data_IF_809326668556
#
_entry.id   IF_809326668556
#
_cell.length_a   1.000
_cell.length_b   1.000
_cell.length_c   1.000
_cell.angle_alpha   90.00
_cell.angle_beta   90.00
_cell.angle_gamma   90.00
#
_symmetry.space_group_name_H-M   'P 1'
#
loop_
_entity.id
_entity.type
_entity.pdbx_description
1 polymer ?
#
# COMPACT_ATOMS: atom_id res chain seq x y z
N UNK A 1 -5.03 -12.20 -2.02
CA UNK A 1 -5.74 -12.25 -0.47
C UNK A 1 -4.94 -11.97 0.50
N UNK A 2 -5.11 -11.22 1.40
CA UNK A 2 -4.69 -10.91 2.63
C UNK A 2 -5.19 -10.71 3.62
N UNK A 3 -5.05 -11.52 4.83
CA UNK A 3 -5.47 -12.12 6.18
C UNK A 3 -4.78 -11.42 7.54
N UNK A 4 -5.40 -10.69 8.13
CA UNK A 4 -4.71 -9.84 9.27
C UNK A 4 -5.40 -10.09 10.38
N UNK A 5 -5.20 -10.95 11.50
CA UNK A 5 -5.96 -11.62 12.61
C UNK A 5 -5.78 -11.15 13.78
N UNK A 6 -6.62 -10.54 14.73
CA UNK A 6 -5.93 -10.10 15.88
C UNK A 6 -4.46 -9.54 16.44
N UNK A 7 -4.02 -8.83 15.30
CA UNK A 7 -3.04 -8.40 15.03
C UNK A 7 -2.46 -6.95 16.25
N UNK A 8 -1.50 -6.76 17.08
CA UNK A 8 -1.33 -5.73 18.11
C UNK A 8 0.08 -5.58 17.82
N UNK A 9 -0.17 -4.27 18.08
CA UNK A 9 1.96 -3.45 18.03
C UNK A 9 1.85 -2.77 19.19
N UNK A 10 2.78 -2.72 19.84
CA UNK A 10 3.31 -1.80 20.99
C UNK A 10 4.60 -0.95 20.88
N UNK A 11 4.42 -0.13 21.22
CA UNK A 11 6.01 0.79 21.46
C UNK A 11 6.00 0.98 22.91
N UNK A 12 6.77 1.08 23.37
CA UNK A 12 6.76 1.10 24.80
C UNK A 12 5.33 0.91 25.74
N UNK A 13 4.85 2.50 25.70
CA UNK A 13 3.46 2.43 26.49
C UNK A 13 2.81 2.58 25.40
N UNK A 14 2.66 2.92 23.97
CA UNK A 14 2.10 3.06 23.18
C UNK A 14 1.40 2.29 22.37
N UNK A 15 -0.01 1.74 22.20
CA UNK A 15 -0.54 0.95 21.37
C UNK A 15 -0.51 1.18 20.24
N UNK A 16 0.09 1.49 19.22
CA UNK A 16 0.27 1.87 17.62
C UNK A 16 -0.80 1.08 16.83
N UNK A 17 -0.66 -0.10 17.10
CA UNK A 17 -2.01 -1.02 16.35
C UNK A 17 -2.79 -1.73 18.09
N UNK A 18 -4.12 -1.68 18.16
CA UNK A 18 -4.88 -2.64 19.21
C UNK A 18 -5.94 -3.69 18.26
N UNK A 19 -5.04 -4.93 18.57
CA UNK A 19 -6.18 -5.90 18.15
C UNK A 19 -7.08 -6.14 16.82
N UNK A 20 -6.15 -5.63 16.16
CA UNK A 20 -7.58 -5.26 14.58
C UNK A 20 -7.42 -6.72 13.41
N UNK A 21 -8.92 -6.77 13.13
CA UNK A 21 -9.04 -8.11 11.89
C UNK A 21 -9.24 -7.28 10.71
N UNK A 22 -8.77 -7.81 9.68
CA UNK A 22 -8.57 -7.04 8.31
C UNK A 22 -8.52 -7.88 7.50
N UNK A 23 -9.26 -8.39 6.55
CA UNK A 23 -9.42 -9.28 5.13
C UNK A 23 -9.55 -8.38 3.93
N UNK A 24 -8.00 -8.34 3.14
CA UNK A 24 -8.02 -7.75 2.14
C UNK A 24 -8.48 -9.19 0.99
N UNK A 25 -9.27 -9.12 -0.03
CA UNK A 25 -9.95 -10.04 -1.04
C UNK A 25 -8.67 -9.60 -2.50
N UNK A 26 -9.18 -11.11 -2.91
CA UNK A 26 -8.78 -10.99 -4.39
C UNK A 26 -9.22 -10.16 -5.18
N UNK A 27 -9.22 -9.12 -6.53
CA UNK A 27 -9.96 -8.50 -7.18
C UNK A 27 -10.66 -7.58 -6.38
N UNK A 28 -9.95 -6.69 -5.36
CA UNK A 28 -10.44 -5.54 -4.76
C UNK A 28 -8.95 -4.54 -4.67
N UNK A 29 -9.41 -2.85 -4.53
CA UNK A 29 -8.85 -1.94 -4.54
C UNK A 29 -9.13 -1.73 -2.87
N UNK A 30 -8.20 -2.21 -2.08
CA UNK A 30 -8.75 -1.77 -0.48
C UNK A 30 -7.95 -0.48 -0.22
N UNK A 31 -8.71 0.50 0.31
CA UNK A 31 -8.55 1.88 1.00
C UNK A 31 -8.21 1.23 2.53
N UNK A 32 -7.06 1.91 2.94
CA UNK A 32 -7.24 2.10 3.96
C UNK A 32 -6.59 3.31 4.78
N UNK A 33 -7.52 3.76 5.05
CA UNK A 33 -8.30 5.31 5.78
C UNK A 33 -7.64 5.51 7.14
N UNK A 34 -7.26 6.97 7.34
CA UNK A 34 -7.43 7.39 8.56
C UNK A 34 -6.21 8.63 8.74
N UNK A 35 -6.38 9.34 10.07
CA UNK A 35 -5.38 10.30 10.00
C UNK A 35 -4.13 9.84 10.39
N UNK A 36 -2.55 10.99 10.10
CA UNK A 36 -1.56 10.96 10.67
C UNK A 36 -1.25 10.35 12.11
N UNK A 37 -0.38 9.31 12.04
CA UNK A 37 -0.32 8.49 13.35
C UNK A 37 -1.56 7.34 13.72
N UNK A 38 -2.49 7.13 13.01
CA UNK A 38 -3.56 6.46 13.39
C UNK A 38 -3.27 4.93 13.40
N UNK A 39 -1.51 4.64 12.91
CA UNK A 39 -1.56 3.13 12.54
C UNK A 39 -1.42 2.34 11.53
N UNK A 40 -1.79 3.24 10.30
CA UNK A 40 -1.79 2.54 8.81
C UNK A 40 -0.75 2.06 8.11
N UNK A 41 0.49 3.00 8.55
CA UNK A 41 1.75 2.63 7.87
C UNK A 41 2.61 1.51 8.87
N UNK A 42 2.23 1.22 10.12
CA UNK A 42 2.43 0.27 11.52
C UNK A 42 2.11 -0.64 10.65
N UNK A 43 0.67 -1.01 10.34
CA UNK A 43 -0.36 -2.61 9.84
C UNK A 43 0.62 -2.60 9.13
N UNK A 44 0.98 -1.47 7.81
CA UNK A 44 1.03 -2.50 6.24
C UNK A 44 2.89 -2.42 6.63
N UNK A 45 3.77 -2.24 7.77
CA UNK A 45 5.11 -2.29 7.79
C UNK A 45 5.09 -3.90 8.48
N UNK A 46 4.17 -4.46 9.18
CA UNK A 46 4.04 -5.59 10.15
C UNK A 46 3.62 -6.36 8.66
N UNK A 47 2.52 -6.04 7.91
CA UNK A 47 2.11 -6.96 7.18
C UNK A 47 3.27 -7.47 5.82
N UNK A 48 4.34 -7.08 6.09
CA UNK A 48 5.49 -6.48 4.69
C UNK A 48 6.60 -6.79 5.50
N UNK A 49 6.23 -7.89 6.92
CA UNK A 49 7.67 -8.15 7.60
C UNK A 49 9.02 -6.62 8.20
N UNK A 50 8.06 -6.09 7.65
CA UNK A 50 9.47 -4.74 7.67
C UNK A 50 9.41 -4.64 9.84
N UNK A 51 8.54 -4.72 10.05
CA UNK A 51 8.38 -4.58 11.68
C UNK A 51 7.40 -5.75 12.32
N UNK A 52 8.51 -6.83 13.59
CA UNK A 52 7.37 -7.67 14.05
C UNK A 52 6.05 -7.04 14.68
N UNK A 53 5.06 -8.00 14.30
CA UNK A 53 4.05 -8.26 15.19
C UNK A 53 3.85 -8.71 16.92
N UNK A 54 3.35 -7.91 17.74
CA UNK A 54 3.68 -8.51 19.23
C UNK A 54 2.42 -9.76 19.54
N UNK A 55 1.44 -9.34 18.79
CA UNK A 55 0.40 -10.93 18.71
C UNK A 55 -0.50 -10.59 17.64
N UNK A 56 -1.52 -11.64 17.52
CA UNK A 56 -1.77 -12.09 16.35
C UNK A 56 -1.04 -13.17 15.10
N UNK A 57 -1.95 -13.02 14.05
CA UNK A 57 -1.52 -13.63 12.82
C UNK A 57 -1.60 -12.81 11.36
N UNK A 58 -0.63 -13.05 10.41
CA UNK A 58 -1.16 -12.15 9.23
C UNK A 58 -0.56 -13.14 8.10
N UNK A 59 -1.52 -13.65 7.45
CA UNK A 59 -1.46 -14.48 6.18
C UNK A 59 -1.43 -13.84 4.82
N UNK A 60 -0.31 -14.17 3.67
CA UNK A 60 -0.63 -13.48 2.23
C UNK A 60 -1.11 -15.08 1.41
N UNK A 61 -1.75 -15.16 0.54
CA UNK A 61 -2.42 -16.12 0.02
C UNK A 61 -2.35 -16.61 0.57
N UNK A 62 -2.80 -17.50 2.29
CA UNK A 62 -2.71 -18.64 2.92
C UNK A 62 -1.69 -18.89 3.82
N UNK A 63 0.21 -18.32 3.40
CA UNK A 63 1.13 -18.30 4.12
C UNK A 63 1.41 -17.09 5.16
N UNK A 64 1.41 -17.92 6.11
CA UNK A 64 1.76 -17.43 7.69
C UNK A 64 3.08 -16.67 7.62
N UNK A 65 3.24 -15.34 7.33
CA UNK A 65 4.05 -14.42 7.63
C UNK A 65 5.63 -15.19 8.51
N UNK A 66 4.88 -15.72 9.63
CA UNK A 66 5.29 -15.96 11.16
C UNK A 66 6.08 -17.77 10.35
N UNK A 67 5.73 -18.52 9.69
CA UNK A 67 6.18 -19.63 9.41
C UNK A 67 6.87 -19.99 8.71
N UNK A 68 6.95 -19.43 7.59
CA UNK A 68 7.40 -19.36 5.84
C UNK A 68 7.24 -18.12 5.40
N UNK A 69 8.38 -16.66 5.45
CA UNK A 69 8.87 -15.82 5.48
C UNK A 69 8.69 -15.18 4.59
N UNK A 70 9.97 -16.36 3.77
CA UNK A 70 10.26 -16.03 2.55
C UNK A 70 9.79 -16.03 1.39
N UNK A 71 8.48 -17.19 1.56
CA UNK A 71 7.36 -17.32 0.81
C UNK A 71 6.33 -16.29 0.53
N UNK A 72 5.68 -15.84 2.21
CA UNK A 72 5.26 -14.94 2.13
C UNK A 72 5.58 -13.68 1.55
N UNK A 73 6.96 -12.92 1.36
CA UNK A 73 7.60 -12.16 0.45
C UNK A 73 7.41 -12.26 -0.60
N UNK A 74 7.49 -13.31 -1.35
CA UNK A 74 7.38 -13.37 -2.67
C UNK A 74 6.18 -13.13 -3.46
N UNK A 75 5.01 -12.74 -2.30
CA UNK A 75 3.89 -12.92 -2.27
C UNK A 75 3.27 -11.28 -2.73
N UNK A 76 4.18 -10.51 -2.49
CA UNK A 76 3.56 -8.87 -2.64
C UNK A 76 4.82 -8.01 -2.97
N UNK A 77 4.27 -7.12 -3.35
CA UNK A 77 5.59 -6.02 -3.51
C UNK A 77 5.35 -4.90 -2.25
N UNK A 78 6.06 -4.27 -1.80
CA UNK A 78 5.73 -3.06 -1.09
C UNK A 78 6.19 -1.43 -1.49
N UNK A 79 5.41 -0.80 -1.52
CA UNK A 79 5.57 0.89 -1.77
C UNK A 79 5.61 1.69 -0.46
N UNK A 80 6.49 2.07 0.34
CA UNK A 80 6.67 2.75 1.61
C UNK A 80 6.80 4.09 1.38
N UNK A 81 6.08 4.80 2.12
CA UNK A 81 5.52 5.93 2.62
C UNK A 81 6.93 6.97 2.32
N UNK A 82 8.02 7.09 2.69
CA UNK A 82 9.26 7.74 2.62
C UNK A 82 9.91 6.37 1.73
N UNK A 83 10.17 7.21 0.28
CA UNK A 83 10.74 6.78 -1.23
C UNK A 83 12.66 6.57 -0.74
N UNK A 84 12.66 7.45 0.50
CA UNK A 84 14.34 7.20 0.00
C UNK A 84 15.50 6.02 0.93
N UNK A 85 15.05 4.91 -0.22
CA UNK A 85 15.97 3.82 -0.68
C UNK A 85 16.42 3.51 -1.74
N UNK A 86 17.68 2.79 -1.13
CA UNK A 86 18.38 2.89 -2.63
C UNK A 86 19.37 3.78 -3.58
N UNK A 87 19.36 4.66 -2.55
CA UNK A 87 20.14 6.29 -2.82
C UNK A 87 21.52 5.71 -3.73
N UNK A 88 22.11 4.69 -3.32
CA UNK A 88 23.46 4.65 -3.98
C UNK A 88 23.40 3.99 -5.25
N UNK A 89 22.33 2.96 -5.48
CA UNK A 89 22.16 2.44 -6.92
C UNK A 89 21.95 3.36 -8.19
N UNK A 90 21.56 3.13 -9.29
CA UNK A 90 21.27 3.78 -10.50
C UNK A 90 19.84 3.32 -10.56
N UNK A 91 18.59 3.85 -10.87
CA UNK A 91 17.79 3.59 -11.22
C UNK A 91 17.47 2.09 -12.11
N UNK A 92 18.38 2.30 -13.12
CA UNK A 92 18.15 0.77 -13.73
C UNK A 92 18.85 -0.46 -12.77
N UNK A 93 19.78 -0.06 -12.19
CA UNK A 93 20.55 -1.21 -11.00
C UNK A 93 19.15 -1.52 -10.39
N UNK A 94 19.05 -0.52 -9.48
CA UNK A 94 17.76 -1.09 -8.90
C UNK A 94 16.59 -1.76 -9.47
N UNK A 95 15.99 -1.75 -10.76
CA UNK A 95 15.09 -2.70 -11.34
C UNK A 95 15.68 -3.56 -11.73
N UNK A 96 17.14 -3.79 -12.22
CA UNK A 96 17.55 -4.86 -12.22
C UNK A 96 17.74 -6.23 -11.10
N UNK A 97 18.08 -5.56 -9.98
CA UNK A 97 18.16 -5.97 -8.68
C UNK A 97 17.19 -6.67 -8.12
N UNK A 98 15.77 -5.70 -8.52
CA UNK A 98 14.28 -6.41 -7.92
C UNK A 98 14.32 -7.62 -9.13
N UNK A 99 14.65 -7.40 -9.88
CA UNK A 99 13.97 -8.50 -11.20
C UNK A 99 15.08 -9.73 -10.77
N UNK A 100 16.09 -10.10 -10.02
CA UNK A 100 16.62 -10.64 -9.75
C UNK A 100 16.30 -11.26 -8.14
N UNK A 101 16.34 -10.17 -7.43
CA UNK A 101 14.93 -11.07 -6.14
C UNK A 101 14.09 -11.76 -6.49
N UNK A 102 12.71 -11.80 -7.35
CA UNK A 102 11.73 -11.97 -8.08
C UNK A 102 11.93 -12.96 -8.86
N UNK A 103 12.87 -13.54 -9.65
CA UNK A 103 13.56 -14.16 -10.39
C UNK A 103 12.95 -14.16 -11.68
N UNK A 104 12.86 -12.91 -12.21
CA UNK A 104 11.76 -12.62 -13.89
C UNK A 104 13.09 -12.42 -14.81
N UNK A 105 12.43 -13.66 -15.73
CA UNK A 105 13.22 -13.45 -17.38
C UNK A 105 13.65 -11.99 -17.23
N UNK A 106 15.20 -12.06 -17.99
CA UNK A 106 15.74 -10.76 -18.14
C UNK A 106 15.57 -10.02 -19.24
N UNK A 107 14.82 -10.84 -19.92
CA UNK A 107 14.16 -10.40 -21.23
C UNK A 107 12.49 -9.63 -21.25
N UNK A 108 12.02 -9.95 -20.57
CA UNK A 108 11.21 -9.67 -19.92
C UNK A 108 10.89 -8.42 -18.67
N UNK A 109 12.03 -8.70 -18.14
CA UNK A 109 12.72 -7.62 -17.39
C UNK A 109 12.72 -6.37 -17.96
N UNK A 110 13.57 -6.30 -19.04
CA UNK A 110 14.04 -5.19 -19.56
C UNK A 110 12.99 -4.81 -20.75
N UNK A 111 11.91 -5.62 -21.13
CA UNK A 111 10.45 -4.96 -21.75
C UNK A 111 9.98 -4.38 -20.91
N UNK A 112 9.60 -4.97 -19.60
CA UNK A 112 8.64 -4.51 -18.79
C UNK A 112 9.25 -2.37 -18.16
N UNK A 113 10.88 -2.62 -17.97
CA UNK A 113 11.96 -1.54 -17.54
C UNK A 113 11.50 -0.65 -18.89
N UNK A 114 11.58 -0.98 -19.87
CA UNK A 114 11.46 -0.11 -21.12
C UNK A 114 9.89 0.62 -21.06
N UNK A 115 9.16 -0.15 -21.18
CA UNK A 115 7.51 -0.08 -21.04
C UNK A 115 7.37 1.08 -20.09
N UNK A 116 7.40 0.37 -18.63
CA UNK A 116 6.82 1.37 -17.30
C UNK A 116 7.81 3.00 -16.59
N UNK A 117 9.43 2.31 -17.28
CA UNK A 117 9.77 3.68 -17.66
C UNK A 117 9.13 4.57 -18.49
N UNK A 118 8.68 4.84 -19.70
CA UNK A 118 8.68 5.39 -20.06
C UNK A 118 6.75 6.04 -20.48
N UNK A 119 5.97 5.33 -19.52
CA UNK A 119 4.64 5.42 -18.89
C UNK A 119 4.86 6.78 -18.06
N UNK A 120 5.69 6.22 -17.13
CA UNK A 120 6.18 7.30 -16.26
C UNK A 120 7.41 8.40 -16.25
N UNK A 121 7.83 8.69 -17.47
CA UNK A 121 8.45 9.36 -17.67
C UNK A 121 9.72 9.50 -16.99
N UNK A 122 10.23 8.18 -17.24
CA UNK A 122 11.52 8.24 -16.65
C UNK A 122 12.64 7.74 -17.15
N UNK A 123 12.62 7.35 -18.39
CA UNK A 123 13.43 6.70 -19.33
C UNK A 123 15.04 7.23 -19.68
N UNK A 124 15.03 8.82 -19.90
CA UNK A 124 15.87 9.24 -19.81
C UNK A 124 16.74 9.55 -18.31
N UNK A 125 16.50 8.93 -17.23
CA UNK A 125 17.59 9.03 -15.72
C UNK A 125 17.21 7.76 -15.38
N UNK A 126 16.97 6.75 -15.91
CA UNK A 126 17.53 5.41 -15.45
C UNK A 126 18.89 5.15 -15.25
N UNK A 127 19.79 6.01 -15.89
CA UNK A 127 21.20 5.66 -15.60
C UNK A 127 21.99 6.46 -14.39
N UNK A 128 21.07 7.26 -13.95
CA UNK A 128 21.48 8.60 -12.94
C UNK A 128 21.37 7.63 -11.51
N UNK A 129 21.75 8.48 -10.29
CA UNK A 129 21.83 7.50 -9.04
C UNK A 129 20.09 8.00 -8.46
N UNK A 130 19.78 7.24 -7.63
CA UNK A 130 18.56 7.35 -7.01
C UNK A 130 19.05 8.91 -6.16
N UNK A 131 19.93 9.01 -5.79
CA UNK A 131 20.19 10.09 -5.32
C UNK A 131 19.93 11.25 -5.36
N UNK A 132 19.98 11.56 -6.82
CA UNK A 132 19.77 12.35 -7.61
C UNK A 132 18.44 13.01 -7.86
N UNK A 133 17.31 11.72 -8.02
CA UNK A 133 16.41 12.22 -8.11
C UNK A 133 15.50 13.19 -6.80
N UNK A 134 14.62 13.37 -7.63
CA UNK A 134 13.09 14.29 -6.86
C UNK A 134 13.01 13.18 -6.60
N UNK A 135 12.14 14.01 -5.17
CA UNK A 135 11.08 13.31 -3.77
C UNK A 135 9.92 12.48 -4.96
N UNK A 136 9.18 13.03 -6.08
CA UNK A 136 8.42 12.57 -7.26
C UNK A 136 9.21 11.49 -8.11
N UNK A 137 10.49 11.63 -8.61
CA UNK A 137 11.33 10.78 -9.59
C UNK A 137 11.27 9.06 -8.33
N UNK A 138 12.14 9.42 -7.23
CA UNK A 138 11.80 8.46 -6.51
C UNK A 138 10.71 7.49 -6.11
N UNK A 139 9.95 8.44 -6.12
CA UNK A 139 8.05 7.85 -6.15
C UNK A 139 7.97 6.82 -7.50
N UNK A 140 8.09 7.33 -8.50
CA UNK A 140 8.18 6.84 -9.86
C UNK A 140 9.07 5.67 -9.83
N UNK A 141 10.00 5.83 -9.47
CA UNK A 141 10.93 3.85 -9.62
C UNK A 141 10.57 3.05 -8.77
N UNK A 142 9.92 3.18 -7.63
CA UNK A 142 9.49 1.98 -6.56
C UNK A 142 8.14 2.04 -7.58
N UNK A 143 7.48 2.30 -8.26
CA UNK A 143 5.81 2.15 -8.80
C UNK A 143 6.38 1.44 -9.55
N UNK A 144 7.39 1.76 -10.57
CA UNK A 144 8.03 0.63 -11.98
C UNK A 144 8.75 -0.27 -11.57
N UNK A 145 9.30 -0.56 -10.06
CA UNK A 145 9.62 -1.80 -9.17
C UNK A 145 8.29 -2.66 -9.64
N UNK A 146 7.77 -2.01 -8.99
CA UNK A 146 6.08 -2.72 -7.92
C UNK A 146 5.65 -3.25 -9.59
N UNK A 147 5.74 -2.44 -10.54
CA UNK A 147 4.43 -2.68 -11.87
C UNK A 147 5.63 -3.91 -12.90
N UNK A 148 6.63 -3.56 -12.47
CA UNK A 148 8.07 -4.55 -13.33
C UNK A 148 8.17 -6.03 -12.50
N UNK A 149 7.78 -6.12 -11.40
CA UNK A 149 7.72 -7.59 -10.88
C UNK A 149 6.47 -7.91 -10.61
N UNK A 150 5.25 -7.45 -10.31
CA UNK A 150 4.03 -7.30 -10.47
C UNK A 150 3.31 -8.95 -9.83
N UNK A 151 3.85 -8.93 -8.62
CA UNK A 151 3.04 -10.04 -7.72
C UNK A 151 1.85 -9.62 -7.46
N UNK A 152 1.43 -10.96 -7.05
CA UNK A 152 -0.61 -11.42 -6.66
C UNK A 152 -0.87 -10.02 -5.66
N UNK A 153 0.14 -9.68 -4.76
CA UNK A 153 -0.74 -8.50 -3.97
C UNK A 153 0.45 -7.03 -3.89
N UNK A 154 -0.45 -5.86 -4.18
CA UNK A 154 -0.11 -4.63 -3.73
C UNK A 154 0.03 -3.85 -2.49
N UNK A 155 1.42 -3.99 -2.24
CA UNK A 155 0.74 -3.10 -0.71
C UNK A 155 1.47 -1.73 -0.83
N UNK A 156 0.75 -0.42 -0.39
CA UNK A 156 1.18 0.67 -0.46
C UNK A 156 0.98 1.47 0.40
N UNK A 157 2.39 2.18 0.51
CA UNK A 157 1.94 3.15 1.67
C UNK A 157 1.87 4.67 0.74
N UNK A 158 1.32 5.13 1.30
CA UNK A 158 0.92 6.49 0.65
C UNK A 158 1.02 6.94 -0.88
N UNK A 159 1.00 6.24 -1.72
CA UNK A 159 1.56 5.88 -3.17
C UNK A 159 1.49 7.03 -3.92
N UNK A 160 0.78 7.81 -3.64
CA UNK A 160 0.10 9.26 -4.83
C UNK A 160 0.96 10.28 -4.16
N UNK A 161 1.59 10.41 -3.38
CA UNK A 161 2.61 11.64 -2.31
C UNK A 161 3.77 11.83 -3.33
N UNK A 162 3.66 13.06 -3.83
CA UNK A 162 4.87 13.77 -4.72
C UNK A 162 5.00 13.20 -5.75
N UNK A 163 3.36 12.70 -6.51
CA UNK A 163 3.45 12.53 -7.94
C UNK A 163 2.79 13.34 -8.39
N UNK A 164 3.39 13.51 -9.74
CA UNK A 164 2.15 14.60 -10.61
C UNK A 164 1.14 14.27 -11.00
N UNK A 165 -0.18 15.11 -11.40
CA UNK A 165 -1.00 14.32 -11.70
C UNK A 165 -1.09 13.46 -12.87
N UNK A 166 -0.53 12.90 -13.95
CA UNK A 166 -0.29 12.25 -14.68
C UNK A 166 0.12 10.80 -14.46
N UNK A 167 0.94 10.89 -13.65
CA UNK A 167 1.79 9.45 -12.86
C UNK A 167 0.84 9.10 -11.83
N UNK A 168 -0.12 10.14 -11.16
CA UNK A 168 -1.05 9.61 -10.05
C UNK A 168 -2.48 8.85 -10.95
N UNK A 169 -2.58 9.53 -12.36
CA UNK A 169 -3.74 8.72 -13.08
C UNK A 169 -2.97 7.34 -13.52
N UNK A 170 -1.97 7.23 -14.26
CA UNK A 170 -1.00 6.08 -14.75
C UNK A 170 -1.57 5.01 -13.35
N UNK A 171 -0.95 5.60 -12.23
CA UNK A 171 -0.67 4.53 -10.80
C UNK A 171 -2.06 3.71 -10.64
N UNK A 172 -3.53 4.85 -10.47
CA UNK A 172 -4.46 4.21 -10.42
C UNK A 172 -5.46 3.48 -11.56
N UNK A 173 -5.59 3.79 -12.87
CA UNK A 173 -5.27 2.53 -13.58
C UNK A 173 -4.54 1.45 -13.75
N UNK A 174 -3.64 1.62 -13.68
CA UNK A 174 -2.72 0.31 -13.04
C UNK A 174 -2.99 -0.36 -11.58
N UNK A 175 -3.20 0.37 -10.31
CA UNK A 175 -4.18 -0.36 -9.75
C UNK A 175 -5.15 -1.54 -9.66
N UNK A 176 -6.17 -0.69 -10.96
CA UNK A 176 -7.59 -0.98 -11.31
C UNK A 176 -7.21 -2.18 -12.14
N UNK A 177 -6.40 -2.23 -13.21
CA UNK A 177 -6.07 -3.62 -13.88
C UNK A 177 -5.64 -4.66 -13.15
N UNK A 178 -4.59 -4.63 -12.22
CA UNK A 178 -3.96 -5.29 -11.55
C UNK A 178 -5.55 -6.25 -10.72
N UNK A 179 -6.18 -5.07 -10.19
CA UNK A 179 -7.41 -5.59 -9.37
C UNK A 179 -8.47 -6.59 -10.33
N UNK A 180 -8.59 -5.86 -11.38
CA UNK A 180 -9.23 -6.71 -12.11
C UNK A 180 -8.86 -8.43 -12.69
N UNK A 181 -7.81 -8.44 -12.61
CA UNK A 181 -7.35 -9.43 -13.17
C UNK A 181 -6.57 -10.41 -12.11
N UNK A 182 -7.66 -10.35 -11.27
CA UNK A 182 -7.55 -11.61 -9.83
C UNK A 182 -6.46 -11.00 -8.61
N UNK A 183 -5.98 -10.05 -9.09
CA UNK A 183 -5.19 -9.72 -7.59
C UNK A 183 -5.88 -9.17 -6.70
N UNK A 184 -4.94 -7.98 -5.78
CA UNK A 184 -5.01 -7.42 -4.79
C UNK A 184 -4.08 -6.22 -4.37
N UNK A 185 -5.02 -5.07 -4.27
CA UNK A 185 -4.24 -4.03 -3.71
C UNK A 185 -4.41 -3.89 -2.49
N UNK A 186 -3.95 -3.52 -1.20
CA UNK A 186 -4.35 -2.13 -0.52
C UNK A 186 -3.09 -0.89 -0.65
N UNK A 187 -3.81 -0.34 -0.70
CA UNK A 187 -3.15 1.44 -0.22
C UNK A 187 -3.42 2.28 1.11
N UNK A 188 -2.51 2.77 1.75
CA UNK A 188 -3.01 3.58 2.73
C UNK A 188 -3.31 4.92 2.01
N UNK A 189 -4.32 5.65 2.50
CA UNK A 189 -4.68 7.56 2.39
C UNK A 189 -4.96 8.45 3.13
N UNK A 190 -4.57 9.35 3.13
CA UNK A 190 -5.25 10.75 3.85
C UNK A 190 -6.11 11.22 3.14
N UNK A 191 -6.10 11.47 1.71
CA UNK A 191 -6.86 11.74 0.73
C UNK A 191 -8.03 11.11 0.70
N UNK A 192 -9.74 11.16 1.01
CA UNK A 192 -10.38 10.76 0.92
C UNK A 192 -11.14 10.62 -0.54
N UNK A 193 -10.73 12.05 -1.37
CA UNK A 193 -11.23 12.00 -2.26
C UNK A 193 -10.99 10.40 -3.39
N UNK A 194 -9.68 10.50 -3.21
CA UNK A 194 -8.58 9.02 -3.88
C UNK A 194 -9.44 7.86 -3.67
N UNK A 195 -10.09 7.50 -2.23
CA UNK A 195 -10.44 6.48 -1.81
C UNK A 195 -12.05 6.10 -2.70
N UNK A 196 -12.52 7.35 -2.82
CA UNK A 196 -13.87 7.84 -3.35
C UNK A 196 -13.95 7.01 -4.88
N UNK A 197 -12.70 7.42 -5.31
CA UNK A 197 -12.74 7.21 -6.83
C UNK A 197 -12.39 5.59 -7.23
N UNK A 198 -11.32 4.98 -6.15
CA UNK A 198 -10.67 3.85 -6.97
C UNK A 198 -11.02 2.53 -5.78
N UNK A 199 -11.33 2.81 -4.72
CA UNK A 199 -11.48 1.99 -3.96
C UNK A 199 -13.21 0.89 -4.03
N UNK A 200 -13.36 -0.25 -3.92
CA UNK A 200 -14.26 -1.23 -3.83
C UNK A 200 -14.87 -1.36 -2.15
N UNK A 201 -13.54 -1.18 -1.56
CA UNK A 201 -13.81 -1.53 0.22
C UNK A 201 -12.38 -0.64 0.98
N UNK A 202 -13.26 -0.39 1.90
CA UNK A 202 -12.34 0.95 3.02
C UNK A 202 -12.24 0.48 4.02
N UNK A 203 -11.38 0.34 5.04
CA UNK A 203 -11.25 0.10 6.37
C UNK A 203 -10.39 1.43 7.02
N UNK A 204 -11.46 1.75 8.16
CA UNK A 204 -10.73 3.18 8.58
C UNK A 204 -10.67 2.59 9.98
N UNK A 205 -8.78 3.21 10.08
CA UNK A 205 -8.12 3.02 11.24
C UNK A 205 -8.22 4.76 12.08
N UNK A 206 -8.33 4.29 13.26
CA UNK A 206 -8.26 5.85 14.11
C UNK A 206 -7.40 5.12 15.70
N UNK A 207 -6.27 5.93 15.90
CA UNK A 207 -5.85 5.51 17.47
C UNK A 207 -5.32 4.14 17.70
N UNK A 208 -4.83 3.57 16.57
CA UNK A 208 -4.91 1.68 16.30
C UNK A 208 -5.76 0.84 16.35
N UNK A 209 -7.29 1.43 16.21
CA UNK A 209 -8.45 1.09 15.94
C UNK A 209 -9.10 0.76 15.19
N UNK A 210 -9.18 -0.09 14.42
CA UNK A 210 -10.34 -0.42 12.89
C UNK A 210 -12.07 0.27 13.32
N UNK A 211 -12.18 1.47 13.19
CA UNK A 211 -13.44 1.45 12.87
C UNK A 211 -14.69 1.30 12.26
N UNK A 212 -13.95 1.03 10.72
CA UNK A 212 -14.75 0.17 10.11
C UNK A 212 -13.82 -0.60 9.21
N UNK A 213 -14.96 -1.26 8.51
CA UNK A 213 -14.11 -1.76 7.31
C UNK A 213 -15.96 -2.64 6.34
N UNK A 214 -15.78 -2.10 4.80
CA UNK A 214 -16.89 -2.10 4.18
C UNK A 214 -16.71 -1.40 2.91
N UNK A 215 -17.57 -1.25 1.86
CA UNK A 215 -17.85 -0.40 0.74
C UNK A 215 -17.75 0.36 1.29
N UNK A 216 -17.79 1.83 0.60
CA UNK A 216 -18.27 3.45 0.69
C UNK A 216 -20.55 3.31 0.96
N UNK A 217 -20.87 2.56 0.22
CA UNK A 217 -22.29 2.42 0.40
C UNK A 217 -22.96 1.67 1.99
N UNK A 218 -22.01 1.11 2.38
CA UNK A 218 -22.17 0.30 3.81
C UNK A 218 -22.19 1.60 4.54
N UNK A 219 -20.75 2.44 4.29
CA UNK A 219 -20.28 3.39 5.51
C UNK A 219 -21.60 4.27 5.39
N UNK A 220 -22.21 5.20 4.17
CA UNK A 220 -23.05 5.89 4.25
C UNK A 220 -24.38 5.15 5.04
N UNK A 221 -24.71 4.35 4.66
CA UNK A 221 -26.29 3.28 5.46
C UNK A 221 -25.83 3.65 7.10
N UNK A 222 -24.40 3.30 7.51
CA UNK A 222 -24.05 3.17 9.11
C UNK A 222 -24.56 4.33 9.80
N UNK A 223 -23.63 5.49 8.68
CA UNK A 223 -24.15 6.94 9.15
C UNK A 223 -25.26 7.63 9.07
N UNK A 224 -26.17 6.79 8.46
CA UNK A 224 -27.51 7.48 8.25
C UNK A 224 -27.77 8.40 7.32
N UNK A 225 -26.40 9.41 7.06
CA UNK A 225 -26.60 10.38 6.35
C UNK A 225 -26.19 10.09 4.72
N UNK A 226 -26.76 10.90 3.75
CA UNK A 226 -26.08 10.82 2.47
C UNK A 226 -25.42 12.14 2.59
N UNK A 227 -23.86 12.26 3.48
CA UNK A 227 -22.60 13.23 3.33
C UNK A 227 -21.77 12.71 3.23
N UNK A 228 -20.71 13.52 2.82
CA UNK A 228 -19.49 12.69 1.91
C UNK A 228 -18.35 12.01 2.69
N UNK A 229 -17.89 10.90 2.16
CA UNK A 229 -17.12 10.43 2.95
C UNK A 229 -16.03 11.30 4.01
N UNK A 230 -15.91 12.10 3.61
CA UNK A 230 -15.24 13.49 4.22
C UNK A 230 -15.88 13.74 5.55
N UNK A 231 -17.09 14.06 5.71
CA UNK A 231 -17.93 14.40 6.41
C UNK A 231 -18.16 12.94 7.39
N UNK A 232 -18.32 12.00 6.73
CA UNK A 232 -18.85 10.59 7.77
C UNK A 232 -17.38 10.29 8.46
N UNK A 233 -16.04 10.64 7.94
CA UNK A 233 -14.94 10.03 8.32
C UNK A 233 -14.54 10.98 9.55
N UNK A 234 -14.68 12.37 9.66
CA UNK A 234 -14.60 13.64 10.31
C UNK A 234 -15.27 13.24 11.61
N UNK A 235 -16.88 12.97 11.82
CA UNK A 235 -17.41 12.61 12.64
C UNK A 235 -17.25 11.00 13.50
N UNK A 236 -16.70 9.71 12.38
CA UNK A 236 -16.06 8.73 13.12
C UNK A 236 -14.75 9.11 13.77
N UNK A 237 -13.66 9.73 13.49
CA UNK A 237 -12.84 10.19 13.62
C UNK A 237 -12.79 11.17 15.13
N UNK A 238 -13.95 11.84 15.51
CA UNK A 238 -14.09 12.77 16.06
C UNK A 238 -14.39 11.81 17.42
N UNK A 239 -15.79 11.05 17.30
CA UNK A 239 -16.49 10.32 18.41
C UNK A 239 -15.19 9.63 19.40
N UNK A 240 -14.03 9.22 18.65
CA UNK A 240 -13.16 8.96 19.39
C UNK A 240 -12.36 9.73 20.59
N UNK A 241 -12.47 11.04 20.55
CA UNK A 241 -12.24 12.06 21.31
C UNK A 241 -12.95 12.44 22.68
N UNK A 242 -14.11 11.73 22.66
CA UNK A 242 -15.35 12.59 23.90
C UNK A 242 -15.00 10.86 24.59
N UNK A 243 -14.70 9.77 24.06
CA UNK A 243 -14.77 8.22 24.90
C UNK A 243 -13.62 7.61 25.48
N UNK A 244 -12.04 8.67 25.73
CA UNK A 244 -11.36 8.43 26.25
C UNK A 244 -10.73 9.52 27.31
#
# INVERSE_FOLDING_TARGET
MINITNVTKKYGSLTAVDNISLEIKDNEIFGFLGPNGAGKSTTLKMTTLIIPIDSGDIRINNISIKDNPIEAKRQFAFIPDDPNIFLRLKGIEYLKFLASIYKIDNTIALERIKQYSKEFGMENSLNDYISSYSHGMRQKILIIGVLMISPKNWILDEPMTGLDPNSSHILKQKMREHADNGNSVIFSTHVLEVAEKICDRVGIINKGKLLFVGTLDELKKQSGTDDSLESIFLELTKWVKYYL
#
